data_IF_133932233631
#
_entry.id   IF_133932233631
#
_cell.length_a   1.000
_cell.length_b   1.000
_cell.length_c   1.000
_cell.angle_alpha   90.00
_cell.angle_beta   90.00
_cell.angle_gamma   90.00
#
_symmetry.space_group_name_H-M   'P 1'
#
loop_
_entity.id
_entity.type
_entity.pdbx_description
1 polymer ?
#
# COMPACT_ATOMS: atom_id res chain seq x y z
N UNK A 1 2.60 4.29 -16.19
CA UNK A 1 1.61 3.62 -16.77
C UNK A 1 0.66 3.75 -15.81
N UNK A 2 -1.00 4.03 -15.78
CA UNK A 2 -2.10 4.19 -14.95
C UNK A 2 -2.31 3.01 -15.00
N UNK A 3 -3.36 2.95 -13.49
CA UNK A 3 -4.52 2.06 -13.38
C UNK A 3 -5.80 2.66 -13.11
N UNK A 4 -6.85 2.12 -14.26
CA UNK A 4 -8.28 3.04 -13.86
C UNK A 4 -8.93 2.39 -12.68
N UNK A 5 -9.27 3.49 -11.82
CA UNK A 5 -10.19 3.53 -10.69
C UNK A 5 -11.62 4.20 -11.03
N UNK A 6 -12.34 2.98 -11.53
CA UNK A 6 -13.65 3.89 -11.80
C UNK A 6 -13.86 4.75 -13.39
N UNK A 7 -14.60 5.86 -13.33
CA UNK A 7 -14.83 6.94 -14.74
C UNK A 7 -13.99 7.53 -14.54
N UNK A 8 -13.66 7.91 -13.31
CA UNK A 8 -12.51 9.43 -13.75
C UNK A 8 -11.29 9.46 -12.43
N UNK A 9 -10.92 8.36 -11.81
CA UNK A 9 -9.37 8.21 -11.11
C UNK A 9 -8.58 7.41 -11.60
N UNK A 10 -7.21 7.65 -11.76
CA UNK A 10 -6.33 6.94 -12.19
C UNK A 10 -5.11 6.79 -10.94
N UNK A 11 -4.79 5.71 -11.01
CA UNK A 11 -3.79 5.06 -9.70
C UNK A 11 -2.64 5.50 -10.68
N UNK A 12 -1.44 6.06 -10.24
CA UNK A 12 0.45 5.70 -10.75
C UNK A 12 0.91 4.63 -10.30
N UNK A 13 1.15 3.99 -11.25
CA UNK A 13 1.86 2.77 -11.24
C UNK A 13 3.86 2.90 -11.37
N UNK A 14 4.75 2.39 -10.79
CA UNK A 14 5.80 2.49 -10.45
C UNK A 14 6.72 2.21 -11.98
N UNK A 15 7.46 2.75 -12.45
CA UNK A 15 8.09 2.24 -13.85
C UNK A 15 9.80 2.31 -13.62
N UNK A 16 9.93 1.25 -14.30
CA UNK A 16 11.87 0.85 -14.26
C UNK A 16 12.49 1.77 -14.13
N UNK A 17 13.63 1.94 -13.84
CA UNK A 17 15.04 2.67 -14.71
C UNK A 17 15.93 1.62 -14.11
N UNK A 18 16.48 1.11 -15.44
CA UNK A 18 17.73 0.46 -15.34
C UNK A 18 18.33 0.61 -13.23
N UNK A 19 18.77 -0.40 -13.23
CA UNK A 19 19.56 -0.91 -11.95
C UNK A 19 20.46 0.54 -11.39
N UNK A 20 20.13 0.71 -9.97
CA UNK A 20 21.13 0.56 -9.31
C UNK A 20 20.80 -0.26 -7.53
N UNK A 21 21.79 -1.45 -7.61
CA UNK A 21 22.29 -2.07 -6.34
C UNK A 21 21.06 -1.95 -4.74
N UNK A 22 19.99 -3.49 -4.54
CA UNK A 22 19.50 -3.20 -3.77
C UNK A 22 20.42 -3.62 -2.51
N UNK A 23 20.60 -3.02 -1.50
CA UNK A 23 21.02 -3.68 -0.66
C UNK A 23 19.98 -4.52 0.78
N UNK A 24 20.54 -5.39 1.06
CA UNK A 24 19.38 -6.31 1.83
C UNK A 24 20.29 -5.96 2.68
N UNK A 25 19.45 -5.02 3.30
CA UNK A 25 19.96 -4.80 5.01
C UNK A 25 18.70 -6.02 5.88
N UNK A 26 19.33 -7.33 6.25
CA UNK A 26 18.11 -8.04 6.85
C UNK A 26 18.26 -7.27 8.42
N UNK A 27 16.82 -6.41 8.18
CA UNK A 27 16.72 -6.43 9.97
C UNK A 27 16.19 -7.87 10.85
N UNK A 28 16.45 -8.75 10.99
CA UNK A 28 16.00 -9.31 12.23
C UNK A 28 16.14 -8.63 13.54
N UNK A 29 14.97 -8.52 14.43
CA UNK A 29 14.64 -9.07 15.80
C UNK A 29 13.26 -9.51 15.89
N UNK A 30 14.29 -10.86 16.66
CA UNK A 30 13.39 -11.86 17.73
C UNK A 30 13.13 -10.83 18.95
N UNK A 31 12.59 -11.38 19.67
CA UNK A 31 12.44 -12.12 21.21
C UNK A 31 11.04 -13.13 20.84
N UNK A 32 11.47 -13.89 21.85
CA UNK A 32 10.32 -14.88 21.92
C UNK A 32 9.73 -14.63 23.77
N UNK A 33 8.98 -14.74 23.82
CA UNK A 33 8.47 -15.07 25.68
C UNK A 33 8.17 -13.45 26.12
N UNK A 34 6.77 -13.12 26.47
CA UNK A 34 6.01 -13.67 27.40
C UNK A 34 4.50 -13.47 27.31
N UNK A 35 4.19 -14.73 27.57
CA UNK A 35 2.84 -15.23 27.48
C UNK A 35 2.03 -14.15 28.78
N UNK A 36 1.21 -13.88 28.38
CA UNK A 36 -0.11 -13.07 29.64
C UNK A 36 -1.21 -12.59 28.27
N UNK A 37 -1.89 -13.35 28.70
CA UNK A 37 -3.19 -13.41 28.37
C UNK A 37 -4.43 -12.49 28.75
N UNK A 38 -4.42 -11.54 28.38
CA UNK A 38 -5.39 -10.31 28.68
C UNK A 38 -6.21 -10.15 26.92
N UNK A 39 -6.91 -11.01 26.57
CA UNK A 39 -8.03 -10.70 25.96
C UNK A 39 -8.49 -9.15 25.57
N UNK A 40 -7.82 -8.37 25.50
CA UNK A 40 -8.67 -6.90 24.84
C UNK A 40 -9.20 -7.33 23.75
N UNK A 41 -10.47 -7.14 23.63
CA UNK A 41 -11.30 -7.07 22.67
C UNK A 41 -10.52 -5.80 21.83
N UNK A 42 -9.77 -5.90 20.93
CA UNK A 42 -9.09 -5.03 20.29
C UNK A 42 -10.58 -4.88 19.65
N UNK A 43 -11.17 -3.61 19.64
CA UNK A 43 -11.78 -3.19 17.82
C UNK A 43 -11.10 -3.21 16.76
N UNK A 44 -11.57 -3.88 15.95
CA UNK A 44 -10.44 -3.31 14.46
C UNK A 44 -9.75 -1.86 14.46
N UNK A 45 -10.76 -0.69 14.91
CA UNK A 45 -10.10 0.59 14.73
C UNK A 45 -9.56 0.65 15.58
N UNK A 46 -8.88 -0.02 16.95
CA UNK A 46 -7.57 0.49 17.80
C UNK A 46 -6.09 0.38 17.18
N UNK A 47 -6.04 -0.67 16.78
CA UNK A 47 -5.04 -0.95 15.59
C UNK A 47 -4.61 0.00 14.39
N UNK A 48 -5.33 0.43 13.72
CA UNK A 48 -4.63 1.73 12.93
C UNK A 48 -4.51 2.98 13.65
N UNK A 49 -5.56 3.68 14.74
CA UNK A 49 -5.56 4.96 15.45
C UNK A 49 -4.07 4.60 16.23
N UNK A 50 -3.46 3.75 16.55
CA UNK A 50 -1.94 3.28 17.19
C UNK A 50 -1.40 3.98 16.39
N UNK A 51 -1.03 3.96 14.99
CA UNK A 51 -0.25 4.45 13.87
C UNK A 51 0.35 5.89 13.90
N UNK A 52 -0.97 6.25 14.20
CA UNK A 52 -0.91 8.04 14.37
C UNK A 52 -2.10 8.26 13.37
N UNK A 53 -1.88 9.41 13.12
CA UNK A 53 -3.04 10.34 12.26
C UNK A 53 -3.17 9.83 10.98
N UNK A 54 -3.99 10.00 10.49
CA UNK A 54 -4.53 9.86 9.13
C UNK A 54 -4.32 8.11 8.41
N UNK A 55 -4.43 6.93 9.41
CA UNK A 55 -4.86 5.70 8.77
C UNK A 55 -6.13 5.69 8.99
N UNK A 56 -6.94 4.70 8.03
CA UNK A 56 -7.98 4.33 8.09
C UNK A 56 -8.10 2.51 8.03
N UNK A 57 -9.29 2.37 8.85
CA UNK A 57 -9.17 0.70 8.77
C UNK A 57 -9.93 0.21 7.18
N UNK A 58 -9.46 -0.53 6.99
CA UNK A 58 -10.65 -1.68 5.99
C UNK A 58 -10.49 -2.45 6.99
N UNK A 59 -12.05 -3.02 6.99
CA UNK A 59 -12.82 -3.09 8.03
C UNK A 59 -12.44 -4.60 8.02
N UNK A 60 -12.77 -4.40 6.46
CA UNK A 60 -12.94 -6.35 5.68
C UNK A 60 -11.30 -6.93 5.58
N UNK A 61 -10.31 -6.67 5.55
CA UNK A 61 -8.59 -6.96 5.53
C UNK A 61 -8.19 -6.72 6.95
N UNK A 62 -8.98 -6.03 7.63
CA UNK A 62 -8.30 -5.91 9.06
C UNK A 62 -7.10 -5.22 8.61
N UNK A 63 -6.39 -4.27 7.80
CA UNK A 63 -5.19 -3.80 7.09
C UNK A 63 -5.66 -1.85 7.24
N UNK A 64 -4.51 -1.34 7.29
CA UNK A 64 -4.61 -0.15 7.41
C UNK A 64 -3.92 1.06 5.80
N UNK A 65 -4.86 1.94 5.69
CA UNK A 65 -4.79 2.30 4.99
C UNK A 65 -4.21 3.74 4.89
N UNK A 66 -3.38 4.66 4.43
CA UNK A 66 -2.65 6.45 4.60
C UNK A 66 -2.53 6.97 3.36
N UNK A 67 -3.77 7.92 2.99
CA UNK A 67 -3.43 8.25 1.76
C UNK A 67 -2.16 9.72 2.04
N UNK A 68 -1.22 10.14 1.21
CA UNK A 68 -0.65 11.62 1.20
C UNK A 68 -0.35 12.03 0.24
N UNK A 69 -0.66 13.14 -0.06
CA UNK A 69 -0.65 14.34 -0.69
C UNK A 69 -0.06 15.04 -1.26
N UNK A 70 1.33 14.68 -0.17
CA UNK A 70 2.91 15.18 -1.34
C UNK A 70 3.25 14.19 -2.29
N UNK A 71 3.22 15.58 -3.53
CA UNK A 71 3.69 15.11 -4.86
C UNK A 71 4.93 14.47 -4.37
N UNK A 72 5.33 13.12 -5.14
CA UNK A 72 6.65 12.61 -4.45
C UNK A 72 6.76 11.34 -5.57
N UNK A 73 8.38 11.25 -6.10
CA UNK A 73 8.82 10.71 -7.32
C UNK A 73 8.08 9.44 -6.67
N UNK A 74 8.41 7.57 -7.25
CA UNK A 74 7.82 6.67 -6.80
C UNK A 74 8.51 6.15 -6.00
N UNK A 75 10.03 6.42 -6.07
CA UNK A 75 11.08 5.60 -5.24
C UNK A 75 10.67 6.15 -3.89
N UNK A 76 10.89 7.41 -3.58
CA UNK A 76 10.26 8.26 -2.39
C UNK A 76 8.99 7.95 -1.85
N UNK A 77 7.62 7.65 -2.49
CA UNK A 77 6.46 7.27 -1.82
C UNK A 77 6.58 5.99 -1.17
N UNK A 78 7.49 4.95 -1.80
CA UNK A 78 7.94 3.53 -1.35
C UNK A 78 8.84 3.89 -0.02
N UNK A 79 9.61 4.59 -0.08
CA UNK A 79 10.61 4.85 1.09
C UNK A 79 9.56 5.31 2.15
N UNK A 80 8.69 6.25 2.21
CA UNK A 80 7.87 6.89 2.82
C UNK A 80 6.84 5.75 3.92
N UNK A 81 6.31 4.95 2.89
CA UNK A 81 5.64 3.66 3.39
C UNK A 81 6.40 3.03 4.47
N UNK A 82 7.63 2.82 3.74
CA UNK A 82 8.77 1.77 4.52
C UNK A 82 9.04 2.46 5.91
N UNK A 83 9.39 3.61 6.02
CA UNK A 83 9.70 4.16 7.41
C UNK A 83 8.30 4.09 8.41
N UNK A 84 7.10 3.43 7.61
CA UNK A 84 5.87 3.69 8.44
C UNK A 84 5.62 2.61 8.81
N UNK A 85 6.50 1.01 8.23
CA UNK A 85 6.88 -0.45 8.48
C UNK A 85 5.00 -0.64 7.42
N UNK A 86 5.26 -0.05 6.71
CA UNK A 86 4.20 -0.49 5.43
C UNK A 86 4.89 -0.43 4.05
N UNK A 87 3.65 -0.92 3.04
CA UNK A 87 4.32 -0.68 1.67
C UNK A 87 2.92 0.32 0.91
N UNK A 88 3.50 0.30 -0.50
CA UNK A 88 2.42 1.05 -1.36
C UNK A 88 1.09 0.20 -1.08
N UNK A 89 0.22 0.16 -1.21
CA UNK A 89 -1.19 -0.33 -1.09
C UNK A 89 -0.92 -1.26 -2.63
N UNK A 90 -1.35 -2.42 -2.34
CA UNK A 90 -1.73 -3.70 -3.42
C UNK A 90 -3.50 -3.77 -3.31
N UNK A 91 -3.94 -4.03 -4.90
CA UNK A 91 -5.20 -3.85 -4.70
C UNK A 91 -5.18 -5.83 -5.55
N UNK A 92 -5.92 -6.41 -4.53
CA UNK A 92 -5.85 -7.72 -4.67
C UNK A 92 -7.15 -8.51 -5.33
N UNK A 93 -8.60 -8.10 -5.05
CA UNK A 93 -9.94 -7.97 -4.81
C UNK A 93 -10.85 -6.77 -4.95
N UNK A 94 -11.86 -6.89 -5.67
CA UNK A 94 -12.60 -5.97 -5.96
C UNK A 94 -13.00 -5.26 -4.35
N UNK A 95 -13.11 -5.72 -3.61
CA UNK A 95 -13.74 -5.20 -2.23
C UNK A 95 -12.42 -4.30 -1.76
N UNK A 96 -10.94 -4.44 -1.81
CA UNK A 96 -9.70 -3.59 -2.18
C UNK A 96 -10.20 -2.85 -2.33
N UNK A 97 -10.01 -2.61 -3.66
CA UNK A 97 -10.34 -1.48 -4.90
C UNK A 97 -11.63 -0.65 -4.56
N UNK A 98 -12.57 -1.21 -3.94
CA UNK A 98 -13.55 -0.26 -3.68
C UNK A 98 -13.72 0.50 -2.39
N UNK A 99 -12.76 -0.34 -1.23
CA UNK A 99 -12.50 0.50 -0.76
C UNK A 99 -11.12 2.10 -0.89
N UNK A 100 -10.27 1.59 -1.52
CA UNK A 100 -9.78 2.76 -1.99
C UNK A 100 -10.13 3.35 -2.76
N UNK A 101 -10.61 3.16 -3.75
CA UNK A 101 -11.53 4.18 -4.42
C UNK A 101 -12.15 5.17 -3.48
N UNK A 102 -12.88 4.72 -2.56
CA UNK A 102 -14.30 5.68 -1.50
C UNK A 102 -13.19 6.36 -0.98
N UNK A 103 -11.67 5.76 -0.09
CA UNK A 103 -10.47 6.78 0.41
C UNK A 103 -10.52 8.46 -0.59
N UNK A 104 -9.95 7.77 -2.03
CA UNK A 104 -9.55 8.51 -2.98
C UNK A 104 -10.63 9.61 -2.99
N UNK A 105 -11.79 9.60 -3.41
CA UNK A 105 -13.22 10.35 -3.45
C UNK A 105 -13.06 11.29 -2.21
N UNK A 106 -13.15 10.52 -0.79
CA UNK A 106 -13.13 11.24 0.56
C UNK A 106 -11.93 12.00 0.67
N UNK A 107 -11.08 11.74 -0.05
CA UNK A 107 -9.42 13.35 0.17
C UNK A 107 -10.24 14.56 -0.74
N UNK A 108 -10.94 13.99 -2.04
CA UNK A 108 -11.00 15.28 -2.65
C UNK A 108 -10.16 15.45 -3.30
N UNK A 109 -9.40 14.84 -3.70
CA UNK A 109 -8.02 14.95 -4.85
C UNK A 109 -8.13 14.74 -6.32
N UNK A 110 -7.85 15.26 -7.34
CA UNK A 110 -8.07 14.96 -8.82
C UNK A 110 -6.64 14.35 -8.72
N UNK A 111 -5.71 14.64 -8.24
CA UNK A 111 -4.26 13.85 -8.51
C UNK A 111 -3.81 12.20 -7.95
N UNK A 112 -3.60 11.84 -9.34
CA UNK A 112 -3.20 10.29 -9.30
C UNK A 112 -2.44 10.16 -8.08
N UNK A 113 -2.52 8.84 -6.98
CA UNK A 113 -2.18 8.06 -6.48
C UNK A 113 -1.18 7.29 -6.87
N UNK A 114 0.25 6.52 -6.21
CA UNK A 114 1.02 5.94 -6.38
C UNK A 114 0.78 4.54 -5.39
N UNK A 115 0.73 3.54 -6.19
CA UNK A 115 0.60 2.05 -5.71
C UNK A 115 1.49 1.58 -6.14
N UNK A 116 1.91 0.31 -5.12
CA UNK A 116 2.81 -0.77 -5.34
C UNK A 116 2.99 -1.98 -6.45
N UNK A 117 2.21 -1.50 -7.43
CA UNK A 117 2.23 -2.18 -8.46
C UNK A 117 3.66 -1.50 -9.25
N UNK A 118 4.26 -2.25 -10.00
CA UNK A 118 5.44 -1.99 -10.95
C UNK A 118 6.12 -2.31 -11.76
N UNK A 119 6.51 -2.36 -12.82
CA UNK A 119 7.22 -3.26 -13.89
C UNK A 119 8.94 -3.24 -13.44
N UNK A 120 9.69 -3.32 -12.57
CA UNK A 120 10.42 -3.15 -11.90
C UNK A 120 11.42 -4.85 -12.45
N UNK A 121 10.90 -5.63 -12.53
CA UNK A 121 11.28 -7.00 -12.53
C UNK A 121 11.73 -7.27 -14.18
N UNK A 122 10.51 -6.84 -15.26
CA UNK A 122 10.10 -6.88 -16.20
C UNK A 122 9.83 -5.92 -16.42
N UNK A 123 9.99 -4.87 -17.73
CA UNK A 123 9.65 -3.72 -17.64
C UNK A 123 8.57 -3.83 -19.15
N UNK A 124 7.20 -3.53 -18.61
CA UNK A 124 5.91 -3.87 -19.19
C UNK A 124 5.18 -4.70 -18.47
N UNK A 125 5.66 -5.71 -17.54
CA UNK A 125 4.78 -6.37 -16.77
C UNK A 125 5.05 -5.73 -15.51
N UNK A 126 3.22 -5.30 -15.37
CA UNK A 126 3.29 -5.03 -14.01
C UNK A 126 2.90 -6.03 -12.86
N UNK A 127 3.57 -6.15 -11.59
CA UNK A 127 4.17 -6.80 -10.72
C UNK A 127 3.40 -6.12 -9.43
N UNK A 128 2.69 -7.06 -8.18
CA UNK A 128 2.56 -6.37 -7.10
C UNK A 128 3.63 -7.12 -6.25
N UNK A 129 5.02 -6.02 -5.65
CA UNK A 129 6.41 -6.18 -5.05
C UNK A 129 5.85 -7.45 -4.03
N UNK A 130 4.92 -7.17 -3.16
CA UNK A 130 4.91 -7.80 -1.79
C UNK A 130 4.17 -9.71 -2.13
N UNK A 131 3.90 -9.69 -3.32
CA UNK A 131 3.01 -11.20 -3.61
C UNK A 131 3.70 -11.90 -4.72
N UNK A 132 4.45 -11.62 -6.00
CA UNK A 132 4.70 -11.62 -7.03
C UNK A 132 3.00 -11.99 -7.60
N UNK A 133 2.52 -11.52 -7.93
CA UNK A 133 1.22 -11.57 -8.44
C UNK A 133 0.93 -10.69 -9.46
N UNK A 134 0.34 -11.10 -10.46
CA UNK A 134 0.49 -10.30 -11.70
C UNK A 134 -0.79 -8.94 -11.52
N UNK A 135 -0.73 -8.06 -12.11
CA UNK A 135 -1.68 -7.29 -11.74
C UNK A 135 -3.13 -7.45 -12.55
N UNK A 136 -3.82 -8.16 -12.47
CA UNK A 136 -4.81 -8.55 -12.89
C UNK A 136 -6.18 -7.89 -12.26
N UNK A 137 -6.37 -6.95 -13.12
CA UNK A 137 -8.17 -6.92 -13.33
C UNK A 137 -8.04 -6.40 -14.73
N UNK A 138 -8.77 -7.20 -15.33
CA UNK A 138 -10.51 -6.51 -16.16
C UNK A 138 -11.25 -5.80 -16.25
N UNK A 139 -11.30 -5.46 -17.37
CA UNK A 139 -11.58 -3.44 -17.60
C UNK A 139 -13.29 -3.28 -16.94
#
# INVERSE_FOLDING_TARGET
>A
MRMKLGVHFELKMGRSKSRSRYSFGRCYSYSWLILLLFITSTSSNFKCKNKGPGWTLDSDSGSCLKLYSSAAPFEEAVKTCQNHDSGLVSILNPEKKDFVYEQIIKSQRDEGFWIGANDEETEGVFMWKHINADVTFED
#
